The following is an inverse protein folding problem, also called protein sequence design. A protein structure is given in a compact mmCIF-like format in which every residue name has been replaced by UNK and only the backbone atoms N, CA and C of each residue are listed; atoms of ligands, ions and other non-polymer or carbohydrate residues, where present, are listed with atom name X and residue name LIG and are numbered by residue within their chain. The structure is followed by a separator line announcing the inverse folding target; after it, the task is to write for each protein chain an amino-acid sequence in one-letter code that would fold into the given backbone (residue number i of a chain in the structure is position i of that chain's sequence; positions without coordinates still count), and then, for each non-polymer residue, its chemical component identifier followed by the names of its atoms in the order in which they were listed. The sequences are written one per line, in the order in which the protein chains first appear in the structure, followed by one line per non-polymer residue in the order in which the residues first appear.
data_IF_986255387749
#
_entry.id   IF_986255387749
#
_cell.length_a   1.000
_cell.length_b   1.000
_cell.length_c   1.000
_cell.angle_alpha   90.00
_cell.angle_beta   90.00
_cell.angle_gamma   90.00
#
_symmetry.space_group_name_H-M   'P 1'
#
loop_
_entity.id
_entity.type
_entity.pdbx_description
1 polymer ?
#
# COMPACT_ATOMS: atom_id res chain seq x y z
N UNK A 1 -28.65 -49.28 49.39
CA UNK A 1 -26.73 -48.97 49.06
C UNK A 1 -26.99 -47.76 48.31
N UNK A 2 -26.14 -47.09 49.02
CA UNK A 2 -25.27 -46.05 48.64
C UNK A 2 -23.98 -45.74 48.33
N UNK A 3 -23.77 -44.98 46.57
CA UNK A 3 -22.87 -44.51 45.85
C UNK A 3 -23.15 -43.71 45.01
N UNK A 4 -22.78 -42.14 45.73
CA UNK A 4 -22.84 -40.88 44.91
C UNK A 4 -21.21 -41.11 43.96
N UNK A 5 -21.64 -40.86 42.87
CA UNK A 5 -20.27 -40.12 41.63
C UNK A 5 -20.82 -39.09 41.32
N UNK A 6 -19.93 -37.90 41.43
CA UNK A 6 -19.66 -37.12 40.91
C UNK A 6 -18.52 -37.79 39.79
N UNK A 7 -18.74 -37.24 38.31
CA UNK A 7 -17.88 -37.27 37.68
C UNK A 7 -17.64 -35.65 37.09
N UNK A 8 -16.25 -35.54 36.84
CA UNK A 8 -15.28 -34.10 36.67
C UNK A 8 -16.17 -33.77 35.37
N UNK A 9 -16.42 -32.69 34.35
CA UNK A 9 -15.99 -31.86 33.38
C UNK A 9 -14.27 -32.17 33.34
N UNK A 10 -14.43 -32.53 31.88
CA UNK A 10 -13.15 -32.90 31.02
C UNK A 10 -13.77 -31.50 29.90
N UNK A 11 -12.99 -30.61 29.46
CA UNK A 11 -13.30 -29.85 28.66
C UNK A 11 -12.01 -30.09 27.78
N UNK A 12 -12.07 -30.74 26.56
CA UNK A 12 -11.23 -30.98 25.42
C UNK A 12 -10.89 -29.79 25.26
N UNK A 13 -9.65 -29.29 24.85
CA UNK A 13 -9.12 -27.80 24.36
C UNK A 13 -7.68 -28.53 23.39
N UNK A 14 -8.12 -28.36 22.02
CA UNK A 14 -7.47 -27.88 20.65
C UNK A 14 -6.45 -29.12 20.21
N UNK A 15 -6.53 -29.28 19.28
CA UNK A 15 -5.54 -29.17 18.24
C UNK A 15 -6.22 -29.34 16.94
N UNK A 16 -6.85 -28.25 16.36
CA UNK A 16 -6.80 -28.08 14.70
C UNK A 16 -4.96 -28.76 14.13
N UNK A 17 -4.67 -29.56 13.99
CA UNK A 17 -3.61 -29.75 12.85
C UNK A 17 -3.79 -29.75 11.38
N UNK A 18 -4.12 -28.67 10.72
CA UNK A 18 -4.60 -28.55 9.03
C UNK A 18 -2.91 -28.71 8.73
N UNK A 19 -2.60 -29.77 8.07
CA UNK A 19 -1.63 -30.65 7.69
C UNK A 19 -1.34 -29.07 6.26
N UNK A 20 -0.44 -28.34 6.64
CA UNK A 20 0.34 -27.87 5.32
C UNK A 20 1.05 -28.48 4.34
N UNK A 21 0.32 -28.89 3.01
CA UNK A 21 0.83 -29.81 2.58
C UNK A 21 0.33 -29.42 0.68
N UNK A 22 0.42 -28.83 0.06
CA UNK A 22 0.19 -28.88 -0.83
C UNK A 22 -0.73 -27.09 -1.48
N UNK A 23 0.21 -26.37 -1.92
CA UNK A 23 -0.51 -25.18 -2.35
C UNK A 23 -0.13 -25.75 -4.14
N UNK A 24 -1.75 -25.90 -4.55
CA UNK A 24 -1.30 -26.26 -6.33
C UNK A 24 -0.52 -24.53 -6.88
N UNK A 25 0.21 -25.12 -7.21
CA UNK A 25 0.74 -24.05 -8.78
C UNK A 25 -0.48 -23.04 -9.13
N UNK A 26 -0.65 -22.34 -8.41
CA UNK A 26 -2.09 -21.09 -9.04
C UNK A 26 -1.74 -20.57 -10.27
N UNK A 27 -2.03 -21.90 -11.30
CA UNK A 27 -1.03 -21.19 -12.82
C UNK A 27 -2.65 -20.74 -12.95
N UNK A 28 -2.60 -19.18 -13.53
CA UNK A 28 -3.19 -18.35 -14.54
C UNK A 28 -4.04 -18.96 -15.06
N UNK A 29 -5.07 -20.05 -15.10
CA UNK A 29 -6.05 -20.61 -16.18
C UNK A 29 -6.09 -19.64 -17.37
N UNK A 30 -6.29 -20.04 -18.50
CA UNK A 30 -6.89 -19.65 -19.63
C UNK A 30 -8.51 -19.30 -19.28
N UNK A 31 -8.62 -18.36 -19.05
CA UNK A 31 -10.04 -17.76 -18.27
C UNK A 31 -10.07 -16.35 -18.09
N UNK A 32 -11.39 -15.91 -17.35
CA UNK A 32 -11.79 -14.57 -17.48
C UNK A 32 -10.63 -13.56 -16.98
N UNK A 33 -10.49 -12.37 -17.16
CA UNK A 33 -9.13 -11.30 -16.81
C UNK A 33 -9.59 -11.09 -15.20
N UNK A 34 -8.34 -10.55 -14.73
CA UNK A 34 -8.84 -9.66 -13.47
C UNK A 34 -9.52 -8.45 -13.52
N UNK A 35 -10.49 -8.51 -13.18
CA UNK A 35 -11.67 -7.30 -12.83
C UNK A 35 -11.42 -6.64 -11.40
N UNK A 36 -11.65 -5.62 -11.62
CA UNK A 36 -12.05 -4.44 -10.63
C UNK A 36 -12.95 -4.89 -9.36
N UNK A 37 -12.20 -4.57 -8.07
CA UNK A 37 -13.00 -5.39 -6.77
C UNK A 37 -13.60 -4.06 -6.24
N UNK A 38 -14.42 -3.83 -5.38
CA UNK A 38 -15.08 -2.73 -4.26
C UNK A 38 -14.09 -2.77 -3.45
N UNK A 39 -13.95 -4.24 -2.81
CA UNK A 39 -13.30 -4.45 -1.71
C UNK A 39 -11.59 -4.48 -0.97
N UNK A 40 -10.95 -3.92 -2.42
CA UNK A 40 -9.64 -4.32 -2.60
C UNK A 40 -9.25 -3.60 -1.40
N UNK A 41 -8.19 -4.05 -0.86
CA UNK A 41 -7.51 -3.24 0.40
C UNK A 41 -8.84 -2.30 1.63
N UNK A 42 -9.86 -3.19 1.52
CA UNK A 42 -11.07 -2.43 2.64
C UNK A 42 -11.89 -1.22 1.91
N UNK A 43 -11.32 -1.31 0.28
CA UNK A 43 -12.06 -0.15 -0.54
C UNK A 43 -11.58 1.10 -0.37
N UNK A 44 -9.97 1.21 -0.10
CA UNK A 44 -9.35 2.31 0.36
C UNK A 44 -8.60 3.13 -0.76
N UNK A 45 -9.21 2.47 -2.48
CA UNK A 45 -8.74 2.94 -3.51
C UNK A 45 -9.57 4.16 -4.46
N UNK A 46 -8.70 5.20 -4.57
CA UNK A 46 -9.40 6.55 -5.44
C UNK A 46 -10.39 6.10 -6.50
N UNK A 47 -9.56 5.44 -7.26
CA UNK A 47 -10.06 4.67 -8.80
C UNK A 47 -9.64 3.32 -9.37
N UNK A 48 -10.31 2.36 -10.19
CA UNK A 48 -10.04 1.46 -10.50
C UNK A 48 -10.03 1.11 -12.26
N UNK A 49 -9.20 0.82 -12.90
CA UNK A 49 -9.38 0.69 -14.12
C UNK A 49 -8.95 -0.44 -14.60
N UNK A 50 -9.77 -1.10 -15.06
CA UNK A 50 -9.46 -2.71 -15.52
C UNK A 50 -9.09 -2.80 -16.97
N UNK A 51 -8.13 -3.64 -17.54
CA UNK A 51 -8.05 -4.10 -18.97
C UNK A 51 -8.03 -4.97 -19.30
N UNK A 52 -8.70 -5.81 -20.65
CA UNK A 52 -8.67 -6.69 -21.02
C UNK A 52 -8.57 -7.49 -22.36
N UNK A 53 -7.94 -8.63 -22.48
CA UNK A 53 -7.89 -8.89 -24.01
C UNK A 53 -6.37 -8.21 -24.67
N UNK A 54 -5.11 -8.81 -24.23
CA UNK A 54 -3.88 -8.69 -24.73
C UNK A 54 -2.52 -9.20 -23.90
N UNK A 55 -1.23 -9.25 -24.67
CA UNK A 55 -0.34 -10.11 -24.08
C UNK A 55 0.33 -9.19 -23.28
N UNK A 56 0.48 -8.17 -23.52
CA UNK A 56 1.32 -7.06 -22.62
C UNK A 56 0.45 -6.89 -21.66
N UNK A 57 1.20 -7.85 -20.63
CA UNK A 57 0.75 -7.49 -18.98
C UNK A 57 0.92 -6.08 -18.11
N UNK A 58 0.73 -5.94 -17.51
CA UNK A 58 1.23 -4.71 -16.11
C UNK A 58 2.41 -4.42 -16.03
N UNK A 59 3.43 -4.88 -17.20
CA UNK A 59 4.81 -5.12 -16.88
C UNK A 59 5.19 -3.85 -17.78
N UNK A 60 4.16 -3.07 -17.81
CA UNK A 60 4.75 -1.68 -18.61
C UNK A 60 4.23 -0.32 -18.10
N UNK A 61 5.48 0.20 -17.36
CA UNK A 61 5.12 1.52 -16.91
C UNK A 61 4.85 2.73 -17.48
N UNK A 62 5.04 2.42 -18.75
CA UNK A 62 4.37 3.90 -19.94
C UNK A 62 2.32 3.45 -20.07
N UNK A 63 2.14 1.91 -19.78
CA UNK A 63 0.83 2.24 -20.18
C UNK A 63 0.07 2.29 -19.32
N UNK A 64 0.74 1.83 -17.94
CA UNK A 64 0.08 2.84 -16.39
C UNK A 64 0.10 3.99 -16.43
N UNK A 65 1.45 4.85 -16.69
CA UNK A 65 1.48 5.74 -16.84
C UNK A 65 0.32 6.54 -17.96
N UNK A 66 -0.45 5.85 -18.51
CA UNK A 66 -1.35 6.66 -19.71
C UNK A 66 -2.43 6.58 -19.17
N UNK A 67 -2.67 4.69 -18.60
CA UNK A 67 -3.84 4.68 -17.55
C UNK A 67 -4.32 5.31 -16.56
N UNK A 68 -3.44 6.13 -15.47
CA UNK A 68 -4.18 7.15 -15.11
C UNK A 68 -3.45 8.63 -15.48
N UNK A 69 -2.99 8.78 -16.17
CA UNK A 69 -2.01 10.43 -16.54
C UNK A 69 -1.23 10.75 -15.43
N UNK A 70 -0.26 9.91 -15.20
CA UNK A 70 1.01 10.11 -14.71
C UNK A 70 1.77 9.35 -15.30
N UNK A 71 3.20 10.46 -14.48
CA UNK A 71 4.72 9.64 -14.57
C UNK A 71 4.56 9.06 -13.76
N UNK A 72 5.10 7.15 -14.06
CA UNK A 72 5.99 6.10 -13.01
C UNK A 72 7.56 6.53 -12.90
N UNK A 73 7.35 6.89 -11.47
CA UNK A 73 8.68 7.13 -11.64
C UNK A 73 9.56 5.49 -11.07
N UNK A 74 8.94 4.47 -9.91
CA UNK A 74 9.46 3.28 -9.57
C UNK A 74 8.53 2.62 -9.92
N UNK A 75 8.71 1.21 -10.26
CA UNK A 75 7.71 0.04 -10.60
C UNK A 75 8.55 -1.03 -9.45
N UNK A 76 7.94 -1.82 -8.77
CA UNK A 76 7.93 -3.44 -8.16
C UNK A 76 7.19 -4.26 -8.23
N UNK A 77 7.79 -5.43 -8.67
CA UNK A 77 7.09 -6.60 -9.17
C UNK A 77 7.33 -7.42 -8.59
N UNK A 78 6.24 -8.56 -8.51
CA UNK A 78 6.39 -10.06 -8.14
C UNK A 78 5.75 -10.58 -9.50
N UNK A 79 6.15 -11.85 -9.81
CA UNK A 79 6.23 -12.84 -11.01
C UNK A 79 6.09 -14.28 -10.58
N UNK A 80 5.65 -14.28 -9.28
CA UNK A 80 4.92 -15.49 -9.06
C UNK A 80 3.70 -15.16 -7.74
N UNK A 81 3.51 -16.54 -7.73
CA UNK A 81 1.42 -16.19 -6.89
C UNK A 81 2.11 -16.60 -5.91
N UNK A 82 2.95 -16.80 -5.17
CA UNK A 82 3.91 -16.47 -3.78
C UNK A 82 4.75 -16.56 -3.63
N UNK A 83 5.49 -15.69 -2.69
CA UNK A 83 6.93 -16.08 -1.58
C UNK A 83 8.48 -15.25 -2.77
N UNK A 84 7.73 -13.90 -3.74
CA UNK A 84 8.68 -13.34 -3.50
C UNK A 84 8.55 -11.65 -3.32
N UNK A 85 9.41 -10.93 -2.65
CA UNK A 85 9.72 -10.37 -1.79
C UNK A 85 9.99 -8.85 -2.87
N UNK A 86 9.03 -7.83 -3.40
CA UNK A 86 9.65 -6.89 -4.22
C UNK A 86 10.03 -5.55 -3.40
N UNK A 87 10.99 -6.19 -2.51
CA UNK A 87 11.45 -5.16 -1.10
C UNK A 87 10.57 -4.19 -0.70
N UNK A 88 10.01 -3.73 -1.11
CA UNK A 88 8.67 -2.74 -0.86
C UNK A 88 7.20 -3.42 -0.62
N UNK A 89 6.89 -4.57 -1.38
CA UNK A 89 5.71 -5.25 -0.57
C UNK A 89 6.03 -6.53 -0.84
N UNK A 90 5.26 -7.54 0.11
CA UNK A 90 4.98 -9.44 -0.20
C UNK A 90 3.85 -8.87 -0.90
N UNK A 91 3.24 -10.51 -1.16
CA UNK A 91 2.05 -11.15 -1.95
C UNK A 91 1.69 -12.26 -1.24
N UNK A 92 0.84 -12.87 -0.81
CA UNK A 92 0.41 -14.50 -0.58
C UNK A 92 -1.03 -14.68 -1.36
N UNK A 93 -0.86 -15.47 -2.27
CA UNK A 93 -2.10 -15.72 -2.63
C UNK A 93 -2.45 -17.43 -1.89
N UNK A 94 -3.36 -17.52 -1.71
CA UNK A 94 -4.30 -18.77 -1.71
C UNK A 94 -4.37 -19.60 -2.80
N UNK A 95 -4.26 -19.51 -3.68
CA UNK A 95 -4.39 -20.45 -5.16
C UNK A 95 -5.82 -19.87 -6.37
N UNK A 96 -6.58 -19.08 -5.54
CA UNK A 96 -8.05 -19.12 -6.42
C UNK A 96 -8.09 -17.25 -6.77
N UNK A 97 -6.95 -16.62 -6.82
CA UNK A 97 -7.22 -15.31 -7.04
C UNK A 97 -7.33 -14.78 -5.81
N UNK A 98 -7.32 -15.12 -5.35
CA UNK A 98 -7.60 -13.82 -3.85
C UNK A 98 -6.49 -14.06 -2.62
N UNK A 99 -5.97 -13.36 -1.42
CA UNK A 99 -4.77 -13.86 -0.57
C UNK A 99 -4.47 -12.23 0.15
N UNK A 100 -3.64 -12.48 0.79
CA UNK A 100 -3.34 -11.15 1.44
C UNK A 100 -1.85 -10.82 1.23
N UNK A 101 -1.80 -9.48 1.32
CA UNK A 101 -0.14 -8.60 1.29
C UNK A 101 0.04 -7.71 2.22
N UNK A 102 1.39 -7.20 2.07
CA UNK A 102 1.71 -6.20 2.86
C UNK A 102 2.36 -5.26 2.11
N UNK A 103 2.44 -4.46 2.23
CA UNK A 103 3.64 -3.21 2.11
C UNK A 103 4.63 -3.05 3.56
N UNK A 104 5.99 -3.14 2.73
CA UNK A 104 7.12 -2.79 3.45
C UNK A 104 7.51 -1.76 3.62
N UNK A 105 7.03 -1.03 3.18
CA UNK A 105 7.52 0.90 2.85
C UNK A 105 6.42 1.45 3.47
N UNK A 106 6.70 1.86 4.28
CA UNK A 106 5.85 2.61 5.19
C UNK A 106 5.81 4.81 4.26
N UNK A 107 6.56 4.62 3.61
CA UNK A 107 6.58 5.64 2.45
C UNK A 107 4.89 5.65 1.84
N UNK A 108 4.24 4.66 1.38
CA UNK A 108 3.15 4.49 0.72
C UNK A 108 2.22 4.91 1.47
N UNK A 109 2.17 5.29 2.66
CA UNK A 109 0.73 5.82 3.44
C UNK A 109 0.67 7.32 3.27
N UNK A 110 1.76 8.03 2.03
CA UNK A 110 1.80 9.16 2.19
C UNK A 110 2.02 9.19 0.70
N UNK A 111 1.65 8.29 -0.21
CA UNK A 111 2.83 8.35 -1.70
C UNK A 111 1.35 8.22 -2.56
N UNK A 112 0.96 9.09 -4.11
CA UNK A 112 0.47 8.16 -4.84
C UNK A 112 0.95 7.13 -5.79
N UNK A 113 -0.08 5.91 -5.37
CA UNK A 113 0.76 4.37 -6.44
C UNK A 113 -0.42 4.45 -6.81
N UNK A 114 0.35 2.84 -8.15
CA UNK A 114 -0.72 2.01 -8.30
C UNK A 114 -1.07 0.77 -8.14
N UNK A 115 -1.20 -0.55 -7.41
CA UNK A 115 -0.96 -1.18 -7.35
C UNK A 115 -1.95 -2.15 -8.48
N UNK A 116 -1.27 -3.57 -9.19
CA UNK A 116 -1.83 -3.92 -10.31
C UNK A 116 -2.01 -5.17 -10.16
N UNK A 117 -3.33 -5.98 -10.17
CA UNK A 117 -3.11 -7.62 -10.10
C UNK A 117 -3.71 -8.34 -11.54
N UNK A 118 -2.54 -8.83 -11.97
CA UNK A 118 -2.87 -9.86 -12.66
C UNK A 118 -3.09 -11.30 -12.56
N UNK A 119 -4.25 -11.28 -13.96
CA UNK A 119 -5.22 -13.41 -13.48
C UNK A 119 -5.88 -12.77 -15.25
N UNK A 120 -5.78 -14.58 -15.65
CA UNK A 120 -6.18 -14.31 -16.73
C UNK A 120 -5.69 -13.69 -17.99
N UNK A 121 -6.08 -13.56 -18.69
CA UNK A 121 -5.74 -12.58 -20.18
C UNK A 121 -6.37 -11.11 -20.16
N UNK A 122 -6.16 -10.84 -18.66
CA UNK A 122 -5.99 -9.26 -18.22
C UNK A 122 -5.89 -8.52 -16.78
N UNK A 123 -5.65 -7.70 -16.26
CA UNK A 123 -5.29 -7.04 -15.10
C UNK A 123 -6.10 -6.35 -14.63
N UNK A 124 -6.74 -5.57 -13.36
CA UNK A 124 -7.13 -4.77 -12.30
C UNK A 124 -5.92 -3.84 -11.82
N UNK A 125 -6.41 -2.56 -12.34
CA UNK A 125 -5.27 -1.85 -11.55
C UNK A 125 -5.90 -0.27 -10.63
N UNK A 126 -4.98 -0.50 -9.56
CA UNK A 126 -5.98 0.29 -8.39
C UNK A 126 -5.38 1.52 -7.98
N UNK A 127 -5.28 2.61 -8.48
CA UNK A 127 -4.60 4.16 -8.06
C UNK A 127 -5.03 4.58 -6.39
N UNK A 128 -4.41 4.33 -5.61
CA UNK A 128 -4.15 5.09 -4.60
C UNK A 128 -3.56 6.33 -3.86
N UNK A 129 -4.16 7.44 -3.38
CA UNK A 129 -3.40 8.58 -3.11
C UNK A 129 -3.45 8.39 -1.56
N UNK A 130 -2.09 7.86 -0.88
CA UNK A 130 -1.65 7.30 0.75
C UNK A 130 -2.85 6.15 0.95
N UNK A 131 -2.60 5.29 1.75
CA UNK A 131 -3.10 4.39 2.13
C UNK A 131 -3.09 4.38 4.00
N UNK A 132 -4.03 4.13 4.68
CA UNK A 132 -3.96 4.44 6.47
C UNK A 132 -3.52 3.46 6.80
N UNK A 133 -3.93 1.78 5.89
CA UNK A 133 -3.26 0.62 6.59
C UNK A 133 -2.42 -0.33 5.32
N UNK A 134 -1.13 -0.74 5.79
CA UNK A 134 0.27 -1.33 5.06
C UNK A 134 -0.06 -2.58 5.36
N UNK A 135 -0.34 -3.45 6.19
CA UNK A 135 -0.57 -4.74 6.63
C UNK A 135 -2.01 -5.52 6.83
N UNK A 136 -1.73 -6.89 7.05
CA UNK A 136 -2.99 -7.46 6.14
C UNK A 136 -3.92 -7.44 5.16
N UNK A 137 -3.46 -7.10 4.03
CA UNK A 137 -4.40 -6.00 2.95
C UNK A 137 -4.52 -7.74 2.68
N UNK A 138 -5.70 -7.38 1.91
CA UNK A 138 -6.56 -8.52 1.44
C UNK A 138 -6.99 -7.55 -0.17
N UNK A 139 -6.48 -8.42 -0.82
CA UNK A 139 -7.21 -8.72 -2.35
C UNK A 139 -7.19 -10.07 -3.21
N UNK A 140 -8.35 -9.69 -4.13
CA UNK A 140 -9.22 -10.19 -5.24
C UNK A 140 -8.68 -10.04 -6.19
N UNK A 141 -8.71 -10.70 -7.58
CA UNK A 141 -8.71 -10.77 -8.66
C UNK A 141 -10.30 -10.54 -8.96
N UNK A 142 -11.35 -11.27 -8.76
CA UNK A 142 -12.42 -11.76 -9.27
C UNK A 142 -12.46 -12.53 -9.69
N UNK A 143 -12.00 -14.06 -9.66
CA UNK A 143 -12.12 -14.91 -10.21
C UNK A 143 -10.63 -15.92 -10.35
N UNK A 144 -9.84 -15.10 -11.50
CA UNK A 144 -8.34 -15.78 -12.22
C UNK A 144 -7.59 -15.91 -11.12
N UNK A 145 -6.67 -16.65 -10.95
CA UNK A 145 -5.42 -17.06 -10.58
C UNK A 145 -4.42 -15.70 -10.66
N UNK A 146 -3.95 -15.39 -9.38
CA UNK A 146 -3.04 -14.40 -9.55
C UNK A 146 -1.85 -15.03 -10.71
N UNK A 147 -1.20 -14.45 -11.41
CA UNK A 147 -0.08 -14.67 -12.33
C UNK A 147 1.04 -13.27 -12.02
N UNK A 148 1.08 -12.18 -11.71
CA UNK A 148 1.73 -11.22 -11.37
C UNK A 148 0.98 -10.19 -10.79
N UNK A 149 1.88 -9.43 -9.78
CA UNK A 149 1.20 -8.18 -9.19
C UNK A 149 2.47 -6.72 -9.21
N UNK A 150 2.18 -6.05 -9.51
CA UNK A 150 3.22 -4.90 -9.80
C UNK A 150 2.39 -3.08 -9.08
N UNK A 151 3.44 -3.14 -7.95
CA UNK A 151 3.18 -1.46 -7.57
C UNK A 151 3.94 -0.50 -8.49
N UNK A 152 3.23 0.35 -8.67
CA UNK A 152 3.89 1.74 -9.25
C UNK A 152 3.36 2.63 -8.56
N UNK A 153 4.98 3.66 -8.64
CA UNK A 153 4.47 4.68 -7.72
C UNK A 153 5.04 6.16 -8.74
N UNK A 154 4.40 7.29 -8.20
CA UNK A 154 3.90 8.20 -8.80
C UNK A 154 4.32 9.41 -8.42
N UNK A 155 5.02 9.55 -7.26
CA UNK A 155 5.41 10.57 -6.48
C UNK A 155 6.28 10.42 -5.45
N UNK A 156 7.37 10.96 -4.98
CA UNK A 156 8.51 10.71 -4.09
C UNK A 156 7.81 11.35 -3.21
N UNK A 157 7.95 10.80 -1.24
CA UNK A 157 7.55 11.43 -0.25
C UNK A 157 7.83 12.69 -0.68
N UNK A 158 6.81 13.73 -0.50
CA UNK A 158 7.87 15.66 -0.49
C UNK A 158 7.69 15.28 1.21
N UNK A 159 9.18 15.75 1.55
CA UNK A 159 9.23 15.61 3.21
C UNK A 159 8.15 16.97 3.18
N UNK A 160 7.54 17.06 4.54
CA UNK A 160 6.82 18.19 5.33
C UNK A 160 8.13 19.83 5.08
N UNK A 161 7.23 20.29 4.15
CA UNK A 161 7.54 21.73 4.06
C UNK A 161 8.05 22.35 5.67
N UNK A 162 9.27 22.63 6.31
CA UNK A 162 9.17 23.22 7.57
C UNK A 162 8.36 24.49 7.54
N UNK A 163 7.00 24.34 8.31
CA UNK A 163 6.40 25.94 8.59
C UNK A 163 7.69 26.58 9.77
N UNK A 164 7.99 27.78 9.33
CA UNK A 164 9.11 28.26 10.71
C UNK A 164 7.51 28.67 11.10
N UNK A 165 8.01 28.27 12.62
CA UNK A 165 7.32 28.47 13.62
C UNK A 165 7.45 30.51 13.93
N UNK A 166 6.17 30.75 14.63
CA UNK A 166 5.70 31.69 14.74
C UNK A 166 6.89 33.02 15.58
N UNK A 167 7.86 32.07 16.40
CA UNK A 167 8.91 32.65 17.14
C UNK A 167 10.14 33.33 16.20
N UNK A 168 10.28 32.79 14.75
CA UNK A 168 11.81 33.30 14.06
C UNK A 168 11.06 33.92 13.12
N UNK A 169 9.77 35.00 12.83
CA UNK A 169 9.70 35.91 12.77
C UNK A 169 9.19 37.27 13.82
N UNK A 170 9.76 36.80 14.83
CA UNK A 170 10.04 37.75 15.63
C UNK A 170 11.63 37.96 16.02
N UNK A 171 12.49 36.52 15.63
CA UNK A 171 13.48 37.24 15.51
C UNK A 171 14.46 37.93 14.51
N UNK A 172 13.50 38.15 13.65
CA UNK A 172 14.35 38.76 12.48
C UNK A 172 13.75 40.20 12.74
N UNK A 173 12.52 40.94 13.72
CA UNK A 173 12.39 42.04 14.25
C UNK A 173 13.31 42.64 14.96
N UNK A 174 13.64 41.45 15.87
CA UNK A 174 14.51 42.26 17.10
C UNK A 174 15.83 42.72 16.55
N UNK A 175 16.27 42.01 15.31
CA UNK A 175 17.90 42.52 14.50
C UNK A 175 17.55 43.78 14.09
N UNK A 176 16.51 44.16 14.13
CA UNK A 176 16.63 45.85 12.88
C UNK A 176 16.22 46.76 14.16
N UNK A 177 16.26 46.53 15.22
CA UNK A 177 15.53 47.64 16.50
C UNK A 177 17.14 48.24 17.35
N UNK A 178 18.30 48.20 17.02
CA UNK A 178 19.63 48.36 17.90
C UNK A 178 20.36 49.50 16.98
N UNK A 179 19.45 50.62 16.41
CA UNK A 179 20.05 51.90 16.14
C UNK A 179 19.98 53.18 17.42
N UNK A 180 20.31 52.68 18.54
CA UNK A 180 21.09 53.93 19.33
C UNK A 180 20.28 55.07 19.09
N UNK A 181 19.39 55.22 20.38
CA UNK A 181 19.34 57.13 20.96
C UNK A 181 20.34 57.14 22.23
N UNK A 182 21.11 58.44 21.75
CA UNK A 182 21.09 59.75 22.66
C UNK A 182 21.76 60.69 21.88
N UNK A 183 21.19 61.49 21.73
CA UNK A 183 21.49 62.64 22.63
C UNK A 183 22.53 63.91 22.73
N UNK A 184 22.87 65.11 22.11
CA UNK A 184 23.32 66.04 23.04
C UNK A 184 22.82 67.21 22.44
N UNK A 185 22.71 68.22 24.04
CA UNK A 185 21.97 68.76 24.35
C UNK A 185 23.28 70.24 24.70
N UNK A 186 22.81 71.87 23.72
CA UNK A 186 23.32 72.48 23.99
C UNK A 186 24.89 73.37 24.39
N UNK A 187 25.41 74.30 23.81
CA UNK A 187 25.92 75.39 24.64
C UNK A 187 25.98 76.77 23.42
N UNK A 188 25.72 77.79 24.27
CA UNK A 188 25.96 78.68 23.64
C UNK A 188 27.18 79.39 23.59
N UNK A 189 27.55 80.11 22.08
CA UNK A 189 28.16 81.45 22.52
C UNK A 189 27.94 82.64 21.77
#
# INVERSE_FOLDING_TARGET
MKVRFLNITTAAVLATGLVSAFAPDAMARPGNPAVCQDNIFGGLFEECRQVSGGPAGNDNATRIAALFDREVIADFKVDASSGQVANVFDINSTGEGFGTMNFLDSTLANSTFAFVLKGGNGFAAYLFDGISQLTDLSWSTGGPGLSHATLYVFDSPIPPIPVPEPGTLLGLVAIGGVMVGQKAISRKS
#
